data_IF_595187797622
#
_entry.id   IF_595187797622
#
_cell.length_a   1.000
_cell.length_b   1.000
_cell.length_c   1.000
_cell.angle_alpha   90.00
_cell.angle_beta   90.00
_cell.angle_gamma   90.00
#
_symmetry.space_group_name_H-M   'P 1'
#
loop_
_entity.id
_entity.type
_entity.pdbx_description
1 polymer ?
#
# COMPACT_ATOMS: atom_id res chain seq x y z
N UNK A 1 -3.83 -8.46 -12.54
CA UNK A 1 -3.82 -7.06 -11.91
C UNK A 1 -5.36 -7.69 -11.08
N UNK A 2 -5.41 -7.37 -9.82
CA UNK A 2 -6.42 -7.55 -8.97
C UNK A 2 -6.77 -6.21 -8.80
N UNK A 3 -8.22 -6.33 -9.17
CA UNK A 3 -8.85 -4.84 -9.03
C UNK A 3 -9.55 -4.49 -7.40
N UNK A 4 -9.62 -3.53 -6.79
CA UNK A 4 -10.33 -3.45 -5.53
C UNK A 4 -11.09 -2.13 -5.47
N UNK A 5 -12.27 -3.19 -6.58
CA UNK A 5 -13.61 -1.92 -6.18
C UNK A 5 -14.68 -2.68 -5.24
N UNK A 6 -14.82 -1.62 -4.50
CA UNK A 6 -16.15 -1.67 -3.08
C UNK A 6 -15.80 -1.38 -1.92
N UNK A 7 -16.17 -0.52 -1.55
CA UNK A 7 -16.51 -0.02 0.26
C UNK A 7 -16.68 -0.99 0.90
N UNK A 8 -16.18 -2.84 0.82
CA UNK A 8 -16.07 -3.70 1.72
C UNK A 8 -14.75 -4.13 1.25
N UNK A 9 -13.68 -3.53 0.99
CA UNK A 9 -12.24 -4.18 0.83
C UNK A 9 -12.08 -4.47 1.98
N UNK A 10 -11.91 -5.73 2.41
CA UNK A 10 -11.00 -6.45 3.47
C UNK A 10 -9.96 -5.90 3.78
N UNK A 11 -8.72 -5.85 2.70
CA UNK A 11 -7.88 -5.07 2.76
C UNK A 11 -7.93 -3.56 3.14
N UNK A 12 -8.34 -3.06 2.68
CA UNK A 12 -8.51 -1.39 3.16
C UNK A 12 -8.77 -1.25 4.77
N UNK A 13 -9.86 -2.66 4.80
CA UNK A 13 -10.37 -2.30 6.56
C UNK A 13 -8.62 -2.89 7.27
N UNK A 14 -8.62 -3.85 6.99
CA UNK A 14 -7.13 -4.39 7.57
C UNK A 14 -6.17 -3.12 7.71
N UNK A 15 -5.92 -2.62 6.36
CA UNK A 15 -5.07 -1.48 6.43
C UNK A 15 -5.40 -0.29 7.69
N UNK A 16 -6.80 -0.01 7.46
CA UNK A 16 -6.96 1.15 8.57
C UNK A 16 -6.70 0.30 9.69
N UNK A 17 -7.17 -0.95 10.28
CA UNK A 17 -7.36 -1.47 11.87
C UNK A 17 -5.08 -1.64 12.20
N UNK A 18 -4.43 -2.01 10.95
CA UNK A 18 -3.34 -1.86 11.32
C UNK A 18 -2.65 0.00 11.86
N UNK A 19 -3.36 0.83 11.29
CA UNK A 19 -2.70 1.89 11.51
C UNK A 19 -3.26 2.42 13.03
N UNK A 20 -4.93 1.72 12.98
CA UNK A 20 -5.53 2.21 14.32
C UNK A 20 -5.37 1.73 15.48
N UNK A 21 -4.76 0.32 16.01
CA UNK A 21 -4.46 -0.80 16.38
C UNK A 21 -3.41 -1.19 16.80
N UNK A 22 -2.78 -0.71 17.83
CA UNK A 22 -1.46 -1.42 18.36
C UNK A 22 -1.40 -2.87 18.38
N UNK A 23 -2.72 -3.35 19.38
CA UNK A 23 -2.96 -5.13 19.46
C UNK A 23 -2.54 -5.14 18.05
N UNK A 24 -3.31 -4.97 17.22
CA UNK A 24 -3.49 -5.68 15.46
C UNK A 24 -2.28 -5.51 14.77
N UNK A 25 -1.22 -4.35 14.87
CA UNK A 25 0.32 -4.56 14.43
C UNK A 25 0.85 -5.79 14.91
N UNK A 26 0.80 -6.15 16.31
CA UNK A 26 1.70 -7.01 16.92
C UNK A 26 0.90 -8.45 16.40
N UNK A 27 0.06 -8.37 16.54
CA UNK A 27 -1.18 -9.88 15.91
C UNK A 27 -0.52 -10.86 14.74
N UNK A 28 -0.68 -8.86 13.90
CA UNK A 28 -0.06 -9.47 12.38
C UNK A 28 1.31 -9.04 12.09
N UNK A 29 1.86 -9.05 12.98
CA UNK A 29 3.62 -8.57 12.60
C UNK A 29 3.69 -7.73 11.55
N UNK A 30 2.95 -6.80 11.38
CA UNK A 30 2.19 -5.95 9.77
C UNK A 30 2.49 -4.29 10.29
N UNK A 31 3.03 -3.73 9.81
CA UNK A 31 3.04 -1.74 10.19
C UNK A 31 2.59 -1.04 8.59
N UNK A 32 1.72 -0.13 8.44
CA UNK A 32 1.87 0.52 7.36
C UNK A 32 3.23 2.02 7.58
N UNK A 33 3.56 1.95 5.64
CA UNK A 33 4.44 3.02 5.77
C UNK A 33 3.52 4.31 4.54
N UNK A 34 3.48 5.64 5.34
CA UNK A 34 2.79 6.07 4.71
C UNK A 34 3.43 7.66 4.03
N UNK A 35 3.43 7.19 2.38
CA UNK A 35 4.30 8.76 1.72
C UNK A 35 5.31 7.42 0.88
N UNK A 36 5.05 8.20 -0.63
CA UNK A 36 6.04 7.81 -1.05
C UNK A 36 7.60 7.68 -0.97
N UNK A 37 8.51 8.44 -0.23
CA UNK A 37 9.80 8.69 -0.15
C UNK A 37 10.08 7.63 1.26
N UNK A 38 9.18 6.61 2.19
CA UNK A 38 9.04 6.21 3.24
C UNK A 38 9.23 4.88 2.87
N UNK A 39 8.33 4.43 1.64
CA UNK A 39 8.65 3.13 0.93
C UNK A 39 9.48 3.16 -0.33
N UNK A 40 10.29 4.33 -1.05
CA UNK A 40 11.43 4.03 -1.33
C UNK A 40 12.77 3.86 -0.67
N UNK A 41 13.07 4.19 0.59
CA UNK A 41 13.94 4.50 1.55
C UNK A 41 13.85 2.52 2.09
N UNK A 42 12.25 2.22 1.99
CA UNK A 42 12.15 0.82 2.52
C UNK A 42 12.66 0.21 1.49
N UNK A 43 12.26 0.48 0.04
CA UNK A 43 12.73 -0.79 -0.77
C UNK A 43 14.36 -0.41 -0.77
N UNK A 44 15.25 0.47 -0.66
CA UNK A 44 16.43 1.23 -1.07
C UNK A 44 17.01 0.15 -0.08
N UNK A 45 16.79 -0.27 1.58
CA UNK A 45 17.40 -1.04 2.53
C UNK A 45 16.87 -2.27 2.18
N UNK A 46 16.44 -2.53 1.12
CA UNK A 46 16.17 -4.30 1.14
C UNK A 46 14.80 -4.84 1.93
N UNK A 47 14.22 -3.67 2.33
CA UNK A 47 12.74 -4.23 2.85
C UNK A 47 11.92 -4.76 1.83
N UNK A 48 10.86 -5.47 1.79
CA UNK A 48 10.04 -6.37 1.02
C UNK A 48 8.62 -5.82 1.42
N UNK A 49 7.78 -5.19 0.95
CA UNK A 49 6.54 -4.44 1.12
C UNK A 49 5.72 -5.85 0.97
N UNK A 50 4.35 -6.06 2.08
CA UNK A 50 3.95 -7.01 1.97
C UNK A 50 2.29 -6.73 0.28
N UNK A 51 2.27 -5.40 0.72
CA UNK A 51 1.36 -4.77 -0.75
C UNK A 51 1.35 -3.55 -0.14
N UNK A 52 2.01 -3.32 -1.82
CA UNK A 52 1.72 -1.18 -1.67
C UNK A 52 0.46 -1.44 -2.27
N UNK A 53 -0.27 -0.30 -1.34
CA UNK A 53 -2.10 0.45 -1.84
C UNK A 53 -1.57 1.66 -2.54
N UNK A 54 -2.19 2.57 -4.00
CA UNK A 54 -2.25 3.33 -4.74
C UNK A 54 -3.22 3.84 -5.00
N UNK A 55 -4.02 5.14 -4.82
CA UNK A 55 -5.37 5.56 -5.42
C UNK A 55 -5.06 5.51 -6.58
N UNK A 56 -6.06 5.45 -7.39
CA UNK A 56 -6.18 5.40 -8.89
C UNK A 56 -5.82 6.58 -9.49
N UNK A 57 -6.56 7.70 -8.62
CA UNK A 57 -6.54 8.94 -9.10
C UNK A 57 -4.88 9.20 -9.55
N UNK A 58 -4.01 8.74 -8.16
CA UNK A 58 -2.57 9.35 -8.35
C UNK A 58 -1.35 8.26 -9.11
N UNK A 59 -2.26 7.03 -10.00
CA UNK A 59 -1.54 5.91 -10.72
C UNK A 59 -0.97 6.87 -12.01
N UNK A 60 -1.89 7.69 -12.74
CA UNK A 60 -0.62 8.65 -13.83
C UNK A 60 0.59 9.35 -13.55
N UNK A 61 0.84 9.81 -12.01
CA UNK A 61 1.87 10.54 -11.70
C UNK A 61 2.76 9.88 -11.82
N UNK A 62 3.32 11.41 -12.17
CA UNK A 62 5.53 10.27 -12.24
C UNK A 62 5.97 9.88 -10.86
N UNK A 63 5.89 10.24 -10.65
CA UNK A 63 6.45 9.97 -9.15
C UNK A 63 5.68 8.44 -8.79
N UNK A 64 4.58 8.32 -8.86
CA UNK A 64 3.98 6.60 -8.90
C UNK A 64 4.39 5.44 -10.39
N UNK A 65 4.34 6.16 -11.16
CA UNK A 65 5.37 5.57 -12.39
C UNK A 65 6.83 4.84 -11.98
N UNK A 66 7.95 6.20 -11.38
CA UNK A 66 9.08 5.62 -10.77
C UNK A 66 9.59 4.63 -9.69
N UNK A 67 7.97 4.30 -8.73
CA UNK A 67 7.77 3.72 -7.77
C UNK A 67 7.22 2.42 -7.78
N UNK A 68 6.60 2.39 -9.21
CA UNK A 68 5.71 0.66 -9.52
C UNK A 68 7.09 0.19 -10.29
N UNK A 69 7.84 0.93 -11.47
CA UNK A 69 9.77 0.28 -11.67
C UNK A 69 10.58 -0.51 -10.43
N UNK A 70 10.27 0.05 -9.51
CA UNK A 70 11.11 -0.53 -8.44
C UNK A 70 10.12 -1.65 -7.10
N UNK A 71 8.95 -1.33 -7.22
CA UNK A 71 8.05 -2.38 -6.68
C UNK A 71 8.19 -3.61 -7.19
N UNK A 72 8.46 -4.96 -6.33
CA UNK A 72 8.42 -6.44 -6.63
C UNK A 72 6.78 -6.13 -7.54
N UNK A 73 6.95 -7.02 -8.57
CA UNK A 73 5.88 -7.37 -9.34
C UNK A 73 4.78 -8.31 -9.02
N UNK A 74 3.07 -7.55 -8.54
CA UNK A 74 2.39 -8.43 -8.11
C UNK A 74 1.97 -7.86 -6.74
N UNK A 75 2.35 -6.90 -6.33
CA UNK A 75 1.83 -6.46 -4.64
C UNK A 75 1.90 -4.56 -5.12
N UNK A 76 1.43 -4.40 -6.10
CA UNK A 76 0.69 -3.11 -6.31
C UNK A 76 -1.09 -3.53 -6.44
N UNK A 77 -1.70 -2.54 -5.47
CA UNK A 77 -2.78 -2.39 -5.23
C UNK A 77 -3.70 -1.41 -6.02
N UNK A 78 -3.77 -0.87 -6.80
CA UNK A 78 -4.60 0.04 -7.01
C UNK A 78 -6.31 0.03 -6.53
N UNK A 79 -6.79 1.24 -6.08
CA UNK A 79 -7.64 1.57 -4.92
C UNK A 79 -8.42 2.41 -5.30
N UNK A 80 -9.74 2.65 -5.42
CA UNK A 80 -10.87 3.90 -5.93
C UNK A 80 -10.68 4.61 -4.35
N UNK A 81 -10.47 5.93 -4.09
CA UNK A 81 -11.18 6.77 -3.31
C UNK A 81 -12.56 7.24 -3.65
N UNK A 82 -13.38 7.05 -2.20
CA UNK A 82 -14.90 7.40 -2.62
C UNK A 82 -14.64 8.79 -1.97
N UNK A 83 -15.07 9.76 -3.00
CA UNK A 83 -15.28 11.26 -2.26
C UNK A 83 -16.62 11.19 -1.75
#
# INVERSE_FOLDING_TARGET
MKHISSANNEHIRHLHRLLSQGKFRRQYAQTVLEGVHLLQVFLQSGGRPVGVYIPEAKMPSEEVRKLMAVVPEGKVFPFQTAY
#
